data_IF_120848280607
#
_entry.id   IF_120848280607
#
_cell.length_a   1.000
_cell.length_b   1.000
_cell.length_c   1.000
_cell.angle_alpha   90.00
_cell.angle_beta   90.00
_cell.angle_gamma   90.00
#
_symmetry.space_group_name_H-M   'P 1'
#
loop_
_entity.id
_entity.type
_entity.pdbx_description
1 polymer ?
#
# COMPACT_ATOMS: atom_id res chain seq x y z
N UNK A 1 -39.91 55.07 -8.13
CA UNK A 1 -39.20 54.26 -9.98
C UNK A 1 -39.03 53.04 -9.26
N UNK A 2 -39.49 52.15 -9.55
CA UNK A 2 -39.63 50.91 -9.48
C UNK A 2 -38.29 49.78 -9.97
N UNK A 3 -37.65 49.75 -8.62
CA UNK A 3 -36.39 48.82 -8.72
C UNK A 3 -36.45 47.58 -9.47
N UNK A 4 -36.31 47.43 -10.74
CA UNK A 4 -36.59 46.41 -11.63
C UNK A 4 -35.35 45.44 -11.64
N UNK A 5 -35.99 44.51 -10.36
CA UNK A 5 -35.18 43.24 -9.75
C UNK A 5 -34.79 42.36 -11.46
N UNK A 6 -33.32 42.26 -11.94
CA UNK A 6 -33.05 42.09 -13.01
C UNK A 6 -32.84 40.10 -13.18
N UNK A 7 -34.10 39.44 -13.16
CA UNK A 7 -34.38 37.70 -12.81
C UNK A 7 -33.34 37.45 -13.95
N UNK A 8 -32.47 36.59 -13.26
CA UNK A 8 -31.42 35.90 -14.49
C UNK A 8 -32.08 35.12 -15.25
N UNK A 9 -31.82 35.47 -16.75
CA UNK A 9 -32.09 34.68 -17.56
C UNK A 9 -31.92 33.06 -17.44
N UNK A 10 -33.17 32.44 -17.85
CA UNK A 10 -33.18 30.88 -17.88
C UNK A 10 -31.86 30.12 -18.58
N UNK A 11 -31.77 30.60 -19.63
CA UNK A 11 -30.81 29.75 -19.91
C UNK A 11 -29.25 30.21 -19.42
N UNK A 12 -29.00 31.53 -18.45
CA UNK A 12 -27.66 31.80 -17.90
C UNK A 12 -28.17 30.80 -16.59
N UNK A 13 -28.82 30.16 -16.01
CA UNK A 13 -29.27 29.22 -14.64
C UNK A 13 -28.66 27.94 -15.57
N UNK A 14 -29.16 27.79 -16.39
CA UNK A 14 -28.88 26.45 -17.30
C UNK A 14 -27.63 26.01 -17.54
N UNK A 15 -27.16 27.28 -17.91
CA UNK A 15 -25.38 27.28 -18.10
C UNK A 15 -24.61 26.56 -16.68
N UNK A 16 -25.11 27.44 -15.55
CA UNK A 16 -24.33 27.47 -14.44
C UNK A 16 -24.95 25.73 -13.47
N UNK A 17 -25.61 25.25 -13.88
CA UNK A 17 -26.23 24.01 -13.59
C UNK A 17 -25.32 23.00 -14.17
N UNK A 18 -25.02 23.64 -15.35
CA UNK A 18 -24.43 22.51 -16.54
C UNK A 18 -22.64 22.41 -16.17
N UNK A 19 -22.34 23.64 -15.91
CA UNK A 19 -20.57 23.74 -15.94
C UNK A 19 -20.56 22.75 -14.41
N UNK A 20 -21.13 23.26 -12.96
CA UNK A 20 -21.12 22.72 -12.10
C UNK A 20 -21.57 20.97 -12.11
N UNK A 21 -22.14 20.74 -12.73
CA UNK A 21 -22.50 19.00 -13.16
C UNK A 21 -21.20 18.22 -13.70
N UNK A 22 -20.70 18.91 -14.71
CA UNK A 22 -19.41 18.65 -15.26
C UNK A 22 -18.24 18.68 -14.58
N UNK A 23 -17.90 19.67 -13.81
CA UNK A 23 -17.12 19.72 -12.52
C UNK A 23 -17.25 18.78 -11.43
N UNK A 24 -18.38 17.96 -10.93
CA UNK A 24 -19.25 17.24 -10.03
C UNK A 24 -18.07 16.01 -10.70
N UNK A 25 -18.73 15.83 -11.72
CA UNK A 25 -18.60 14.62 -12.32
C UNK A 25 -16.63 14.04 -12.53
N UNK A 26 -16.16 15.79 -12.65
CA UNK A 26 -14.57 14.86 -12.86
C UNK A 26 -14.08 15.20 -11.06
N UNK A 27 -14.57 15.40 -10.29
CA UNK A 27 -14.34 14.89 -9.21
C UNK A 27 -14.95 14.03 -8.83
N UNK A 28 -15.89 13.25 -9.09
CA UNK A 28 -15.88 11.81 -8.95
C UNK A 28 -14.49 11.05 -9.46
N UNK A 29 -14.49 11.33 -10.74
CA UNK A 29 -13.28 10.21 -11.61
C UNK A 29 -12.13 10.52 -10.53
N UNK A 30 -11.67 11.41 -10.18
CA UNK A 30 -10.48 11.77 -9.12
C UNK A 30 -10.59 11.15 -8.25
N UNK A 31 -11.98 10.91 -7.37
CA UNK A 31 -11.98 10.40 -6.27
C UNK A 31 -11.63 8.63 -6.49
N UNK A 32 -12.40 8.32 -6.80
CA UNK A 32 -12.22 6.93 -7.62
C UNK A 32 -10.99 6.30 -8.06
N UNK A 33 -10.09 7.66 -8.85
CA UNK A 33 -8.37 7.03 -9.01
C UNK A 33 -7.63 7.35 -7.95
N UNK A 34 -7.93 8.45 -7.00
CA UNK A 34 -7.47 8.53 -5.19
C UNK A 34 -7.44 7.25 -4.83
N UNK A 35 -8.65 6.43 -4.75
CA UNK A 35 -9.01 5.37 -3.43
C UNK A 35 -8.26 4.09 -4.60
N UNK A 36 -8.09 3.94 -5.43
CA UNK A 36 -7.50 3.06 -6.29
C UNK A 36 -5.97 3.66 -6.20
N UNK A 37 -5.27 4.34 -6.32
CA UNK A 37 -3.63 4.84 -6.35
C UNK A 37 -3.59 4.71 -4.74
N UNK A 38 -4.31 5.02 -3.70
CA UNK A 38 -3.83 4.71 -2.37
C UNK A 38 -3.52 2.71 -1.55
N UNK A 39 -4.79 2.09 -2.48
CA UNK A 39 -4.71 0.56 -2.20
C UNK A 39 -3.53 0.35 -2.98
N UNK A 40 -2.87 1.06 -4.28
CA UNK A 40 -1.81 0.11 -4.66
C UNK A 40 -0.34 0.77 -3.92
N UNK A 41 -0.65 1.93 -3.68
CA UNK A 41 0.73 2.07 -2.33
C UNK A 41 0.54 1.72 -1.18
N UNK A 42 -0.37 1.27 -0.57
CA UNK A 42 -0.55 0.96 0.55
C UNK A 42 0.10 -1.03 0.10
N UNK A 43 -0.64 -1.71 -0.55
CA UNK A 43 0.29 -3.00 -1.52
C UNK A 43 1.65 -2.81 -1.53
N UNK A 44 1.74 -1.62 -2.07
CA UNK A 44 3.38 -1.46 -2.25
C UNK A 44 4.56 -1.92 -1.05
N UNK A 45 4.02 -0.66 -0.20
CA UNK A 45 4.75 -0.29 1.26
C UNK A 45 4.52 -1.68 2.07
N UNK A 46 3.65 -2.20 1.91
CA UNK A 46 3.51 -3.57 2.34
C UNK A 46 4.60 -4.76 1.64
N UNK A 47 4.71 -4.85 0.48
CA UNK A 47 5.56 -5.36 -0.51
C UNK A 47 7.01 -4.63 -0.21
N UNK A 48 7.09 -3.83 0.00
CA UNK A 48 8.53 -3.04 0.89
C UNK A 48 9.08 -3.82 2.19
N UNK A 49 8.03 -4.21 3.30
CA UNK A 49 7.80 -4.61 4.30
C UNK A 49 8.42 -5.62 4.53
N UNK A 50 7.97 -7.04 3.06
CA UNK A 50 8.60 -8.20 3.26
C UNK A 50 9.93 -8.21 2.46
N UNK A 51 10.12 -7.19 1.86
CA UNK A 51 11.38 -6.85 1.23
C UNK A 51 12.73 -6.91 2.41
N UNK A 52 12.16 -6.17 2.91
CA UNK A 52 13.02 -5.56 4.74
C UNK A 52 13.16 -6.69 5.23
N UNK A 53 13.84 -7.69 5.23
CA UNK A 53 14.39 -8.72 6.26
C UNK A 53 14.46 -7.91 7.41
N UNK A 54 13.70 -8.28 8.87
CA UNK A 54 14.17 -7.18 10.34
C UNK A 54 15.96 -8.29 9.79
N UNK A 55 16.92 -7.40 10.62
CA UNK A 55 18.30 -6.50 10.66
C UNK A 55 18.23 -7.96 11.70
N UNK A 56 19.51 -8.41 11.49
CA UNK A 56 20.27 -9.81 12.37
C UNK A 56 19.89 -8.87 13.68
N UNK A 57 19.13 -9.83 14.72
CA UNK A 57 19.31 -9.49 16.09
C UNK A 57 20.77 -8.84 16.45
N UNK A 58 21.44 -8.05 16.52
CA UNK A 58 23.03 -8.02 16.97
C UNK A 58 23.32 -7.57 18.49
N UNK A 59 21.88 -8.49 19.63
CA UNK A 59 21.83 -8.58 21.01
C UNK A 59 22.39 -9.98 21.31
N UNK A 60 21.77 -10.62 20.53
CA UNK A 60 22.18 -11.77 20.54
C UNK A 60 23.69 -12.46 20.60
N UNK A 61 23.79 -12.79 21.90
CA UNK A 61 25.45 -13.06 22.08
C UNK A 61 26.55 -14.73 21.37
N UNK A 62 25.25 -15.47 21.06
CA UNK A 62 25.52 -16.42 20.39
C UNK A 62 25.74 -16.72 19.25
N UNK A 63 24.75 -15.06 18.46
CA UNK A 63 24.97 -15.15 17.14
C UNK A 63 26.53 -14.07 16.62
N UNK A 64 26.44 -13.03 18.03
CA UNK A 64 28.42 -12.94 17.35
C UNK A 64 29.05 -13.79 17.68
N UNK A 65 29.26 -14.41 18.68
CA UNK A 65 30.47 -15.22 19.04
C UNK A 65 30.52 -16.16 17.83
N UNK A 66 28.99 -16.63 17.10
CA UNK A 66 29.47 -17.60 15.88
C UNK A 66 30.12 -16.19 14.71
N UNK A 67 29.83 -15.21 14.78
CA UNK A 67 30.04 -14.65 13.60
C UNK A 67 31.61 -14.12 13.86
N UNK A 68 31.87 -13.79 15.01
CA UNK A 68 33.64 -13.16 15.20
C UNK A 68 34.29 -14.91 14.92
N UNK A 69 34.01 -15.64 15.54
CA UNK A 69 34.61 -17.34 15.46
C UNK A 69 35.02 -17.80 13.70
N UNK A 70 34.33 -16.88 12.78
CA UNK A 70 34.52 -17.30 11.50
C UNK A 70 34.54 -15.79 10.64
N UNK A 71 34.60 -15.13 11.07
CA UNK A 71 34.67 -13.93 10.12
C UNK A 71 35.82 -13.78 9.09
N UNK A 72 34.74 -14.19 8.07
CA UNK A 72 35.67 -14.09 6.58
C UNK A 72 34.76 -12.26 5.87
N UNK A 73 35.55 -12.31 5.30
CA UNK A 73 35.30 -10.93 4.50
C UNK A 73 34.01 -11.06 3.99
N UNK A 74 33.56 -12.31 2.66
CA UNK A 74 32.32 -12.64 2.67
C UNK A 74 31.23 -12.87 3.87
N UNK A 75 31.28 -13.05 5.02
CA UNK A 75 30.28 -13.23 5.70
C UNK A 75 30.10 -11.99 6.36
N UNK A 76 31.14 -10.58 6.51
CA UNK A 76 30.87 -9.25 6.58
C UNK A 76 29.90 -9.07 6.12
N UNK A 77 30.28 -8.71 4.68
CA UNK A 77 29.19 -8.53 3.25
C UNK A 77 28.04 -8.51 3.12
N UNK A 78 28.03 -10.07 3.67
CA UNK A 78 26.23 -10.55 3.38
C UNK A 78 25.69 -10.00 4.80
N UNK A 79 26.36 -9.45 5.65
CA UNK A 79 25.45 -9.40 7.00
C UNK A 79 25.58 -7.80 6.91
N UNK A 80 26.30 -7.04 6.25
CA UNK A 80 26.01 -5.67 5.81
C UNK A 80 25.25 -5.10 4.77
N UNK A 81 24.92 -6.17 3.96
CA UNK A 81 23.85 -6.12 2.89
C UNK A 81 22.38 -6.95 3.08
N UNK A 82 22.31 -6.97 4.63
CA UNK A 82 20.60 -7.39 5.82
C UNK A 82 20.55 -8.48 4.90
N UNK A 83 21.64 -9.86 4.98
CA UNK A 83 21.43 -10.76 5.00
C UNK A 83 20.59 -11.58 3.99
N UNK A 84 20.04 -10.97 2.57
CA UNK A 84 19.68 -11.03 1.39
C UNK A 84 20.22 -12.26 0.81
N UNK A 85 19.57 -13.41 0.40
CA UNK A 85 19.85 -14.77 -0.30
C UNK A 85 19.53 -14.35 -1.56
N UNK A 86 20.38 -14.15 -2.89
CA UNK A 86 19.89 -13.72 -4.25
C UNK A 86 18.52 -14.75 -4.55
N UNK A 87 18.41 -15.78 -4.15
CA UNK A 87 17.57 -16.90 -4.16
C UNK A 87 16.21 -16.46 -3.80
N UNK A 88 15.75 -15.94 -2.46
CA UNK A 88 14.95 -15.42 -1.59
C UNK A 88 14.49 -14.02 -2.42
N UNK A 89 15.27 -13.39 -3.36
CA UNK A 89 15.02 -12.40 -4.14
C UNK A 89 13.95 -12.19 -5.22
N UNK A 90 14.62 -13.11 -5.64
CA UNK A 90 13.99 -13.75 -7.44
C UNK A 90 12.82 -14.14 -6.71
N UNK A 91 13.14 -15.04 -6.15
CA UNK A 91 11.48 -16.40 -5.57
C UNK A 91 10.28 -14.97 -5.02
N UNK A 92 10.36 -14.13 -4.41
CA UNK A 92 9.86 -12.89 -4.13
C UNK A 92 9.24 -12.45 -5.11
N UNK A 93 10.19 -11.82 -5.72
CA UNK A 93 10.28 -11.31 -7.34
C UNK A 93 9.13 -11.89 -8.28
N UNK A 94 9.25 -13.36 -8.24
CA UNK A 94 8.36 -13.93 -8.99
C UNK A 94 7.00 -13.59 -8.56
N UNK A 95 7.03 -14.43 -7.27
CA UNK A 95 5.57 -14.20 -7.00
C UNK A 95 4.82 -12.71 -6.98
N UNK A 96 5.19 -11.84 -7.44
CA UNK A 96 5.38 -10.27 -7.29
C UNK A 96 4.55 -9.86 -8.51
N UNK A 97 5.26 -11.08 -9.25
CA UNK A 97 5.28 -11.33 -11.01
C UNK A 97 4.09 -11.86 -11.82
N UNK A 98 3.82 -13.13 -10.70
CA UNK A 98 2.89 -13.90 -11.28
C UNK A 98 1.50 -13.68 -10.41
N UNK A 99 1.21 -12.33 -9.78
CA UNK A 99 -0.04 -12.22 -9.50
C UNK A 99 -0.47 -13.07 -8.40
N UNK A 100 0.15 -13.77 -7.44
CA UNK A 100 0.15 -15.10 -6.54
C UNK A 100 -0.24 -14.59 -5.20
N UNK A 101 0.03 -13.07 -4.75
CA UNK A 101 -0.28 -12.34 -3.87
C UNK A 101 -1.77 -11.82 -3.74
N UNK A 102 -2.48 -11.76 -4.64
CA UNK A 102 -3.83 -11.18 -5.07
C UNK A 102 -4.51 -12.57 -4.73
N UNK A 103 -4.38 -13.41 -4.34
CA UNK A 103 -5.07 -15.08 -4.12
C UNK A 103 -5.11 -14.78 -2.51
N UNK A 104 -3.73 -14.35 -1.79
CA UNK A 104 -3.90 -14.44 -0.58
C UNK A 104 -4.56 -13.19 0.41
N UNK A 105 -5.10 -12.49 -0.27
CA UNK A 105 -5.86 -11.55 0.20
C UNK A 105 -7.70 -11.79 0.02
N UNK A 106 -7.98 -12.75 0.62
CA UNK A 106 -8.95 -13.24 1.26
C UNK A 106 -9.28 -12.18 2.45
N UNK A 107 -10.08 -10.94 2.37
CA UNK A 107 -10.54 -10.40 4.03
C UNK A 107 -11.21 -11.81 4.62
N UNK A 108 -10.45 -12.40 6.12
CA UNK A 108 -11.45 -12.59 7.31
C UNK A 108 -12.80 -12.35 7.27
N UNK A 109 -13.33 -12.99 6.49
CA UNK A 109 -15.10 -12.79 6.59
C UNK A 109 -15.40 -13.19 7.71
N UNK A 110 -15.58 -11.88 8.70
CA UNK A 110 -16.30 -11.74 10.15
C UNK A 110 -16.14 -12.74 11.28
N UNK A 111 -15.38 -12.19 12.13
CA UNK A 111 -14.84 -13.54 13.23
C UNK A 111 -16.43 -13.90 13.68
N UNK A 112 -16.38 -15.09 13.68
CA UNK A 112 -17.63 -15.63 14.53
C UNK A 112 -17.19 -15.66 15.96
N UNK A 113 -18.54 -15.23 16.83
CA UNK A 113 -18.60 -15.25 18.31
C UNK A 113 -17.88 -16.17 18.91
N UNK A 114 -16.46 -15.85 19.92
CA UNK A 114 -16.28 -16.75 20.38
C UNK A 114 -17.60 -17.30 21.76
N UNK A 115 -17.97 -18.49 21.52
CA UNK A 115 -19.06 -19.20 22.26
C UNK A 115 -17.70 -19.45 23.90
N UNK A 116 -18.01 -18.70 24.77
CA UNK A 116 -17.47 -19.15 25.98
C UNK A 116 -18.09 -20.11 26.66
N UNK A 117 -17.25 -21.64 27.07
CA UNK A 117 -17.70 -22.84 28.04
C UNK A 117 -18.55 -22.14 28.98
N UNK A 118 -19.78 -22.27 29.57
CA UNK A 118 -20.00 -22.54 31.05
C UNK A 118 -19.20 -23.55 31.98
#
# INVERSE_FOLDING_TARGET
MEDKEHRPDRESKEKIIQIFSDFMTRITVFEELVDVGSKLLVGFQQALGFLGRPRIDKTSEMAMRIMRTRETKRLKSYVEAGCVKTDDSIQNLNKYHDGHWLRSFRPPEKARPLELPL
#
